data_IF_813722161493
#
_entry.id   IF_813722161493
#
_cell.length_a   1.000
_cell.length_b   1.000
_cell.length_c   1.000
_cell.angle_alpha   90.00
_cell.angle_beta   90.00
_cell.angle_gamma   90.00
#
_symmetry.space_group_name_H-M   'P 1'
#
loop_
_entity.id
_entity.type
_entity.pdbx_description
1 polymer ?
#
# COMPACT_ATOMS: atom_id res chain seq x y z
N UNK A 1 -31.31 11.10 26.63
CA UNK A 1 -30.43 11.13 24.81
C UNK A 1 -29.15 12.33 24.85
N UNK A 2 -27.89 11.14 25.31
CA UNK A 2 -26.66 12.00 25.49
C UNK A 2 -25.87 10.51 25.34
N UNK A 3 -25.33 10.88 23.90
CA UNK A 3 -24.05 10.17 23.60
C UNK A 3 -23.42 10.64 22.40
N UNK A 4 -23.12 11.75 21.89
CA UNK A 4 -22.59 12.27 20.97
C UNK A 4 -21.48 13.23 20.82
N UNK A 5 -21.31 14.00 22.05
CA UNK A 5 -19.41 14.61 22.20
C UNK A 5 -18.50 13.65 22.40
N UNK A 6 -18.28 12.68 22.73
CA UNK A 6 -16.91 11.88 22.77
C UNK A 6 -15.87 11.41 21.45
N UNK A 7 -17.01 11.03 20.23
CA UNK A 7 -16.94 10.50 19.11
C UNK A 7 -16.02 11.73 18.28
N UNK A 8 -16.16 12.90 17.83
CA UNK A 8 -15.68 13.92 17.30
C UNK A 8 -13.62 14.03 17.95
N UNK A 9 -14.02 13.58 18.73
CA UNK A 9 -12.11 13.92 19.01
C UNK A 9 -11.81 12.90 19.05
N UNK A 10 -12.06 11.62 19.29
CA UNK A 10 -11.41 10.66 18.72
C UNK A 10 -11.29 10.60 17.31
N UNK A 11 -12.08 10.75 16.54
CA UNK A 11 -12.33 10.88 15.00
C UNK A 11 -11.30 11.77 14.81
N UNK A 12 -10.93 12.90 14.89
CA UNK A 12 -9.84 14.13 14.71
C UNK A 12 -8.48 13.68 15.05
N UNK A 13 -8.25 12.87 16.36
CA UNK A 13 -6.84 12.28 16.98
C UNK A 13 -6.64 10.88 16.07
N UNK A 14 -7.50 10.60 15.29
CA UNK A 14 -7.24 8.95 14.46
C UNK A 14 -7.37 9.51 13.17
N UNK A 15 -7.72 10.88 12.24
CA UNK A 15 -7.80 10.91 11.64
C UNK A 15 -5.97 11.65 11.71
N UNK A 16 -6.06 12.41 12.08
CA UNK A 16 -4.28 13.07 12.57
C UNK A 16 -3.02 11.67 12.51
N UNK A 17 -3.75 10.91 13.01
CA UNK A 17 -2.42 9.71 13.57
C UNK A 17 -2.62 8.69 11.84
N UNK A 18 -4.01 8.35 11.15
CA UNK A 18 -3.93 8.38 10.16
C UNK A 18 -3.39 8.73 9.01
N UNK A 19 -3.33 9.81 9.35
CA UNK A 19 -2.56 10.61 8.40
C UNK A 19 -0.82 10.44 8.29
N UNK A 20 -0.47 10.69 9.62
CA UNK A 20 1.31 10.87 9.86
C UNK A 20 1.26 9.59 9.89
N UNK A 21 0.49 8.52 9.73
CA UNK A 21 0.50 7.07 9.12
C UNK A 21 1.32 6.50 7.97
N UNK A 22 0.10 7.44 7.17
CA UNK A 22 0.30 7.39 5.92
C UNK A 22 1.27 7.69 5.18
N UNK A 23 1.88 8.76 5.65
CA UNK A 23 2.66 10.05 5.33
C UNK A 23 4.04 8.75 5.64
N UNK A 24 4.28 8.35 6.49
CA UNK A 24 5.27 7.27 7.14
C UNK A 24 5.83 6.23 6.26
N UNK A 25 4.48 5.52 5.74
CA UNK A 25 4.16 4.83 5.27
C UNK A 25 4.90 4.75 3.86
N UNK A 26 4.37 5.94 3.01
CA UNK A 26 4.97 6.76 2.25
C UNK A 26 6.44 6.25 1.61
N UNK A 27 6.94 7.08 3.17
CA UNK A 27 8.39 7.44 3.01
C UNK A 27 9.13 6.06 2.94
N UNK A 28 8.78 5.14 3.94
CA UNK A 28 9.26 4.08 3.58
C UNK A 28 9.54 3.34 2.98
N UNK A 29 8.32 3.58 2.00
CA UNK A 29 7.79 2.54 0.61
C UNK A 29 9.00 3.36 -0.53
N UNK A 30 8.61 4.22 -0.52
CA UNK A 30 9.57 5.41 -1.33
C UNK A 30 11.09 5.22 -1.26
N UNK A 31 11.47 5.08 -0.13
CA UNK A 31 13.01 4.49 0.17
C UNK A 31 13.27 3.09 -0.67
N UNK A 32 12.52 1.80 0.30
CA UNK A 32 12.74 0.88 -0.26
C UNK A 32 12.70 0.39 -1.49
N UNK A 33 11.63 1.20 -2.25
CA UNK A 33 11.65 0.92 -3.70
C UNK A 33 13.28 1.67 -4.71
N UNK A 34 13.58 2.92 -4.01
CA UNK A 34 14.70 3.16 -4.38
C UNK A 34 15.70 2.35 -4.22
N UNK A 35 15.92 1.78 -2.96
CA UNK A 35 17.00 0.58 -2.73
C UNK A 35 17.08 -0.37 -3.46
N UNK A 36 15.97 -1.20 -3.67
CA UNK A 36 16.06 -2.13 -4.48
C UNK A 36 16.07 -2.27 -5.91
N UNK A 37 15.87 -1.16 -6.44
CA UNK A 37 16.54 -0.55 -7.86
C UNK A 37 17.78 -0.18 -7.92
N UNK A 38 18.16 0.57 -7.06
CA UNK A 38 19.53 0.74 -6.99
C UNK A 38 20.43 -0.02 -6.57
N UNK A 39 20.23 -1.43 -6.08
CA UNK A 39 20.62 -2.45 -5.66
C UNK A 39 20.33 -3.24 -7.01
N UNK A 40 19.54 -3.60 -7.74
CA UNK A 40 19.69 -4.13 -9.15
C UNK A 40 20.18 -3.50 -10.13
N UNK A 41 20.03 -2.42 -9.91
CA UNK A 41 20.60 -1.67 -11.59
C UNK A 41 21.70 -1.09 -11.01
N UNK A 42 22.33 -1.02 -10.05
CA UNK A 42 23.47 0.27 -9.84
C UNK A 42 23.08 1.13 -9.96
N UNK A 43 22.03 1.94 -10.66
CA UNK A 43 21.50 3.25 -11.11
C UNK A 43 20.37 3.88 -10.20
N UNK A 44 20.20 5.31 -10.13
CA UNK A 44 19.40 5.88 -8.98
C UNK A 44 17.83 5.23 -10.17
N UNK A 45 16.37 5.34 -9.39
CA UNK A 45 15.91 5.01 -9.86
C UNK A 45 14.92 6.22 -11.18
N UNK A 46 14.28 5.72 -12.30
CA UNK A 46 13.92 6.83 -12.99
C UNK A 46 12.48 7.25 -12.20
N UNK A 47 12.81 8.56 -11.32
CA UNK A 47 11.91 8.97 -10.15
C UNK A 47 10.80 9.69 -10.63
N UNK A 48 10.72 9.99 -12.32
CA UNK A 48 9.84 10.29 -13.11
C UNK A 48 9.35 9.49 -14.55
N UNK A 49 8.42 8.74 -14.44
CA UNK A 49 8.39 7.69 -15.73
C UNK A 49 7.58 9.08 -16.99
N UNK A 50 7.27 10.03 -16.34
CA UNK A 50 7.03 11.48 -17.34
C UNK A 50 8.80 12.21 -17.48
N UNK A 51 9.45 11.80 -17.16
CA UNK A 51 11.00 12.19 -18.02
C UNK A 51 11.20 12.01 -19.18
N UNK A 52 11.11 13.09 -20.10
CA UNK A 52 11.41 12.57 -22.00
C UNK A 52 13.00 12.25 -22.06
N UNK A 53 13.22 11.95 -20.77
CA UNK A 53 14.91 11.32 -20.84
C UNK A 53 14.84 9.70 -20.79
N UNK A 54 13.88 9.46 -20.06
CA UNK A 54 13.32 8.05 -19.60
C UNK A 54 12.80 7.44 -21.12
N UNK A 55 13.63 6.07 -21.84
CA UNK A 55 13.36 5.60 -23.10
C UNK A 55 12.09 4.63 -22.82
N UNK A 56 11.11 4.88 -23.16
CA UNK A 56 9.99 4.14 -23.23
C UNK A 56 9.37 3.00 -23.03
N UNK A 57 10.65 1.79 -24.00
CA UNK A 57 10.77 1.01 -23.15
C UNK A 57 11.34 0.17 -22.09
N UNK A 58 11.92 1.42 -21.06
CA UNK A 58 12.29 1.01 -19.85
C UNK A 58 11.83 1.53 -18.86
N UNK A 59 10.54 2.78 -19.08
CA UNK A 59 9.16 2.90 -18.77
C UNK A 59 8.38 1.81 -18.37
N UNK A 60 8.30 1.03 -19.42
CA UNK A 60 7.64 -0.06 -19.86
C UNK A 60 7.85 -1.47 -18.77
N UNK A 61 8.79 -1.36 -19.20
CA UNK A 61 9.55 -2.80 -17.95
C UNK A 61 9.23 -2.24 -16.75
N UNK A 62 9.70 -1.13 -16.31
CA UNK A 62 9.31 -0.60 -15.28
C UNK A 62 8.22 -1.00 -14.50
N UNK A 63 7.13 -0.03 -15.21
CA UNK A 63 5.75 0.10 -14.70
C UNK A 63 5.24 -1.93 -14.59
N UNK A 64 5.65 -2.95 -15.82
CA UNK A 64 5.01 -4.04 -15.93
C UNK A 64 5.63 -4.83 -14.69
N UNK A 65 6.89 -4.96 -14.32
CA UNK A 65 7.61 -5.30 -12.77
C UNK A 65 7.00 -5.01 -11.92
N UNK A 66 7.06 -3.46 -11.48
CA UNK A 66 6.66 -3.03 -10.40
C UNK A 66 4.88 -3.14 -10.03
N UNK A 67 3.80 -2.82 -11.05
CA UNK A 67 2.65 -3.35 -11.36
C UNK A 67 2.42 -4.66 -10.83
N UNK A 68 3.11 -5.68 -11.34
CA UNK A 68 3.15 -7.22 -11.12
C UNK A 68 3.41 -6.87 -9.68
N UNK A 69 4.48 -7.19 -8.98
CA UNK A 69 5.25 -6.45 -7.65
C UNK A 69 4.05 -6.19 -6.70
N UNK A 70 3.27 -5.46 -6.75
CA UNK A 70 2.31 -4.78 -6.02
C UNK A 70 1.51 -5.64 -6.24
N UNK A 71 0.65 -5.88 -7.17
CA UNK A 71 -0.25 -6.89 -7.44
C UNK A 71 -0.70 -8.13 -6.51
N UNK A 72 0.96 -8.69 -6.50
CA UNK A 72 1.32 -10.07 -6.14
C UNK A 72 1.27 -9.75 -4.51
N UNK A 73 2.04 -8.50 -4.14
CA UNK A 73 1.63 -7.87 -2.53
C UNK A 73 0.16 -7.82 -2.13
N UNK A 74 -0.19 -6.78 -2.61
CA UNK A 74 -1.66 -6.80 -2.34
C UNK A 74 -2.70 -8.16 -2.19
N UNK A 75 -2.64 -8.87 -3.45
CA UNK A 75 -2.99 -10.31 -3.18
C UNK A 75 -2.98 -10.65 -2.15
N UNK A 76 -1.62 -11.02 -1.70
CA UNK A 76 -1.03 -11.85 -0.09
C UNK A 76 -1.56 -11.10 0.52
N UNK A 77 -1.62 -10.23 0.63
CA UNK A 77 -2.16 -9.61 2.11
C UNK A 77 -3.40 -9.78 2.50
N UNK A 78 -3.98 -9.51 1.38
CA UNK A 78 -5.46 -9.50 1.76
C UNK A 78 -5.66 -10.55 1.83
N UNK A 79 -5.62 -11.36 1.22
CA UNK A 79 -5.58 -13.06 1.72
C UNK A 79 -5.04 -13.52 2.84
N UNK A 80 -3.72 -12.37 3.31
CA UNK A 80 -3.32 -13.28 4.93
C UNK A 80 -4.23 -12.44 5.88
N UNK A 81 -4.90 -11.15 5.54
CA UNK A 81 -5.36 -10.51 6.06
C UNK A 81 -6.99 -11.04 6.20
N UNK A 82 -7.26 -11.96 5.76
CA UNK A 82 -8.41 -12.82 5.43
C UNK A 82 -7.97 -13.87 6.57
N UNK A 83 -7.46 -14.52 6.06
CA UNK A 83 -7.22 -15.85 6.86
C UNK A 83 -6.81 -15.08 8.59
N UNK A 84 -6.36 -14.29 8.97
CA UNK A 84 -6.04 -13.80 10.05
C UNK A 84 -7.52 -13.44 11.09
N UNK A 85 -8.45 -12.54 9.84
CA UNK A 85 -9.37 -12.00 10.28
C UNK A 85 -10.31 -13.78 11.07
N UNK A 86 -10.35 -14.53 9.71
CA UNK A 86 -10.68 -15.72 10.32
C UNK A 86 -10.67 -16.77 11.61
N UNK A 87 -9.41 -16.42 11.43
CA UNK A 87 -8.32 -17.45 12.57
C UNK A 87 -8.76 -16.61 13.96
N UNK A 88 -9.45 -15.17 14.21
CA UNK A 88 -9.13 -14.74 14.98
C UNK A 88 -10.99 -14.16 15.56
N UNK A 89 -11.13 -14.34 14.85
CA UNK A 89 -12.99 -14.29 14.69
C UNK A 89 -13.99 -15.51 14.64
N UNK A 90 -13.38 -16.62 14.00
CA UNK A 90 -14.15 -17.54 14.06
C UNK A 90 -15.42 -17.72 13.17
N UNK A 91 -15.76 -16.53 12.12
CA UNK A 91 -16.69 -16.40 11.82
C UNK A 91 -15.65 -15.06 10.20
N UNK A 92 -16.37 -15.53 9.38
CA UNK A 92 -15.99 -14.82 8.07
C UNK A 92 -16.28 -12.91 7.98
N UNK A 93 -15.43 -12.52 7.89
CA UNK A 93 -15.74 -10.90 8.04
C UNK A 93 -16.89 -10.45 6.56
N UNK A 94 -18.06 -10.07 7.09
CA UNK A 94 -19.42 -9.66 6.34
C UNK A 94 -18.75 -8.97 4.93
N UNK A 95 -18.83 -9.24 3.95
CA UNK A 95 -18.24 -8.53 2.55
C UNK A 95 -17.25 -9.30 1.83
N UNK A 96 -16.98 -10.37 2.08
CA UNK A 96 -16.00 -11.52 1.72
C UNK A 96 -16.28 -13.19 1.23
N UNK A 97 -17.82 -12.73 1.15
CA UNK A 97 -18.71 -14.07 0.90
C UNK A 97 -18.82 -13.99 -0.46
N UNK A 98 -18.58 -14.51 -1.66
CA UNK A 98 -18.62 -14.71 -3.10
C UNK A 98 -18.34 -13.77 -3.75
N UNK A 99 -17.53 -13.92 -4.77
CA UNK A 99 -16.98 -13.35 -6.13
C UNK A 99 -16.16 -14.67 -6.60
N UNK A 100 -16.98 -15.64 -7.59
CA UNK A 100 -16.64 -16.77 -8.19
C UNK A 100 -15.75 -16.11 -9.72
#
# INVERSE_FOLDING_TARGET
MSKKSGQKDSSKIWGVFSLVAALAAATAARKALNTSWKAATGKEPPANPASPDVDMREALAWAAVSGTIVAVARMLATRRAAQYYARSTGHLPPGVADDA
#
